data_IF_894200265102
#
_entry.id   IF_894200265102
#
_cell.length_a   1.000
_cell.length_b   1.000
_cell.length_c   1.000
_cell.angle_alpha   90.00
_cell.angle_beta   90.00
_cell.angle_gamma   90.00
#
_symmetry.space_group_name_H-M   'P 1'
#
loop_
_entity.id
_entity.type
_entity.pdbx_description
1 polymer ?
#
# COMPACT_ATOMS: atom_id res chain seq x y z
N UNK A 1 -22.28 19.27 2.11
CA UNK A 1 -21.21 18.99 0.68
C UNK A 1 -21.77 17.26 0.03
N UNK A 2 -21.75 17.08 -1.03
CA UNK A 2 -21.75 15.43 -1.30
C UNK A 2 -20.89 14.73 -0.47
N UNK A 3 -20.42 13.43 -0.38
CA UNK A 3 -19.82 12.59 -0.12
C UNK A 3 -19.01 12.50 -1.35
N UNK A 4 -17.17 12.48 -0.54
CA UNK A 4 -16.52 12.21 -1.44
C UNK A 4 -16.34 10.23 -2.30
N UNK A 5 -16.18 10.73 -3.34
CA UNK A 5 -16.09 9.62 -4.17
C UNK A 5 -14.69 8.82 -4.59
N UNK A 6 -14.70 8.12 -4.21
CA UNK A 6 -13.38 6.99 -4.71
C UNK A 6 -13.38 5.74 -5.92
N UNK A 7 -12.10 5.80 -6.59
CA UNK A 7 -12.58 4.69 -7.54
C UNK A 7 -11.02 4.24 -6.72
N UNK A 8 -10.94 2.26 -6.94
CA UNK A 8 -9.57 1.60 -6.63
C UNK A 8 -8.90 1.35 -8.43
N UNK A 9 -7.85 0.63 -8.24
CA UNK A 9 -6.70 0.40 -8.90
C UNK A 9 -6.47 -0.01 -8.05
N UNK A 10 -6.34 -1.98 -8.56
CA UNK A 10 -6.06 -2.98 -7.77
C UNK A 10 -5.44 -3.94 -8.59
N UNK A 11 -5.08 -4.97 -8.25
CA UNK A 11 -4.97 -6.88 -8.51
C UNK A 11 -5.80 -7.52 -7.50
N UNK A 12 -5.52 -8.36 -7.41
CA UNK A 12 -6.31 -9.95 -6.95
C UNK A 12 -6.96 -9.41 -5.36
N UNK A 13 -6.06 -8.54 -4.84
CA UNK A 13 -6.05 -8.11 -3.15
C UNK A 13 -7.54 -7.45 -2.79
N UNK A 14 -8.34 -6.67 -4.41
CA UNK A 14 -8.87 -5.46 -3.87
C UNK A 14 -10.04 -5.99 -4.79
N UNK A 15 -10.28 -7.44 -5.83
CA UNK A 15 -11.41 -7.40 -6.27
C UNK A 15 -12.32 -8.03 -5.16
N UNK A 16 -13.54 -7.75 -5.80
CA UNK A 16 -15.05 -8.40 -4.77
C UNK A 16 -15.76 -8.61 -5.67
N UNK A 17 -16.49 -9.56 -6.25
CA UNK A 17 -17.58 -10.23 -6.72
C UNK A 17 -18.80 -9.07 -7.00
N UNK A 18 -18.83 -8.91 -8.24
CA UNK A 18 -20.36 -7.66 -8.13
C UNK A 18 -19.26 -6.40 -7.70
N UNK A 19 -18.58 -6.10 -8.43
CA UNK A 19 -17.84 -4.40 -7.76
C UNK A 19 -17.11 -4.26 -8.90
N UNK A 20 -16.23 -5.14 -9.98
CA UNK A 20 -14.97 -4.78 -11.04
C UNK A 20 -16.46 -5.25 -12.27
N UNK A 21 -15.82 -4.57 -12.91
CA UNK A 21 -16.43 -4.35 -14.77
C UNK A 21 -16.51 -6.41 -14.79
N UNK A 22 -17.61 -6.48 -15.78
CA UNK A 22 -18.10 -7.79 -16.11
C UNK A 22 -16.87 -8.14 -16.87
N UNK A 23 -16.34 -9.50 -16.76
CA UNK A 23 -15.66 -9.87 -17.23
C UNK A 23 -13.78 -10.09 -16.59
N UNK A 24 -13.86 -9.27 -15.98
CA UNK A 24 -12.66 -9.07 -14.91
C UNK A 24 -12.82 -10.23 -14.14
N UNK A 25 -11.37 -10.80 -14.29
CA UNK A 25 -11.03 -11.84 -13.28
C UNK A 25 -10.83 -11.67 -11.69
N UNK A 26 -11.56 -12.25 -10.75
CA UNK A 26 -12.05 -12.30 -9.60
C UNK A 26 -11.09 -13.10 -8.86
N UNK A 27 -10.52 -12.47 -7.31
CA UNK A 27 -9.99 -13.63 -6.35
C UNK A 27 -11.68 -13.95 -5.23
N UNK A 28 -12.09 -12.89 -4.81
CA UNK A 28 -12.79 -12.83 -3.75
C UNK A 28 -14.37 -13.21 -4.43
N UNK A 29 -14.32 -14.28 -4.69
CA UNK A 29 -15.86 -15.05 -5.41
C UNK A 29 -15.77 -16.54 -4.88
N UNK A 30 -16.78 -16.92 -4.92
CA UNK A 30 -17.47 -18.10 -4.49
C UNK A 30 -16.72 -19.09 -3.09
N UNK A 31 -16.45 -20.09 -3.35
CA UNK A 31 -15.59 -20.89 -1.98
C UNK A 31 -14.70 -19.72 -1.37
N UNK A 32 -14.35 -18.84 -1.82
CA UNK A 32 -13.06 -17.97 -1.85
C UNK A 32 -13.56 -16.77 -0.32
N UNK A 33 -14.87 -16.57 -0.57
CA UNK A 33 -15.65 -15.55 0.18
C UNK A 33 -15.55 -16.46 1.63
N UNK A 34 -16.20 -17.68 1.86
CA UNK A 34 -16.04 -18.27 3.24
C UNK A 34 -14.87 -18.65 3.67
N UNK A 35 -14.22 -18.86 2.89
CA UNK A 35 -12.72 -19.35 2.96
C UNK A 35 -11.94 -18.17 3.66
N UNK A 36 -11.74 -17.09 3.54
CA UNK A 36 -11.12 -15.17 3.37
C UNK A 36 -12.42 -14.68 4.82
N UNK A 37 -13.39 -14.99 4.87
CA UNK A 37 -14.51 -14.54 5.83
C UNK A 37 -14.91 -13.03 5.19
N UNK A 38 -14.42 -12.73 3.73
CA UNK A 38 -14.80 -11.56 3.26
C UNK A 38 -15.80 -11.80 2.37
N UNK A 39 -17.15 -11.36 3.03
CA UNK A 39 -18.55 -11.96 2.58
C UNK A 39 -19.18 -11.13 1.78
N UNK A 40 -18.75 -9.94 1.59
CA UNK A 40 -19.82 -8.86 1.27
C UNK A 40 -18.68 -7.94 0.74
N UNK A 41 -19.05 -6.35 0.08
CA UNK A 41 -18.58 -5.29 -0.62
C UNK A 41 -17.67 -4.47 0.54
N UNK A 42 -19.01 -4.86 1.79
CA UNK A 42 -18.49 -4.01 3.20
C UNK A 42 -17.19 -4.49 3.99
N UNK A 43 -17.08 -5.09 3.70
CA UNK A 43 -16.01 -6.08 4.27
C UNK A 43 -14.45 -5.85 3.82
N UNK A 44 -14.75 -5.39 2.48
CA UNK A 44 -13.46 -5.08 1.84
C UNK A 44 -12.75 -3.77 2.32
N UNK A 45 -11.08 -3.88 2.34
CA UNK A 45 -10.28 -2.82 2.69
C UNK A 45 -10.55 -1.62 2.57
N UNK A 46 -10.88 -1.68 0.88
CA UNK A 46 -11.31 -0.40 0.46
C UNK A 46 -12.78 0.15 0.82
N UNK A 47 -13.49 -0.80 0.77
CA UNK A 47 -14.55 -0.38 1.75
C UNK A 47 -14.76 0.55 2.83
N UNK A 48 -13.56 -0.22 3.92
CA UNK A 48 -12.94 -0.04 5.31
C UNK A 48 -12.95 1.33 4.86
N UNK A 49 -11.87 1.34 4.22
CA UNK A 49 -11.15 2.97 4.25
C UNK A 49 -11.74 4.16 3.58
N UNK A 50 -12.77 3.77 2.69
CA UNK A 50 -13.43 5.13 2.14
C UNK A 50 -14.30 5.31 2.90
N UNK A 51 -15.02 4.27 3.75
CA UNK A 51 -15.85 4.83 4.73
C UNK A 51 -15.27 5.46 5.59
N UNK A 52 -14.24 5.12 6.32
CA UNK A 52 -13.36 5.71 7.27
C UNK A 52 -13.53 7.45 7.19
N UNK A 53 -13.24 7.85 5.71
CA UNK A 53 -12.97 9.18 4.94
C UNK A 53 -14.21 9.86 5.20
N UNK A 54 -15.84 9.22 5.29
CA UNK A 54 -17.21 9.15 4.83
C UNK A 54 -17.74 9.60 3.50
N UNK A 55 -16.90 8.75 2.96
CA UNK A 55 -16.50 8.77 1.00
C UNK A 55 -18.01 7.44 0.54
N UNK A 56 -18.15 7.42 -0.51
CA UNK A 56 -18.62 6.46 -1.76
C UNK A 56 -17.85 5.86 -2.38
N UNK A 57 -17.59 4.44 -2.69
CA UNK A 57 -16.66 3.81 -3.97
C UNK A 57 -17.45 4.10 -5.65
N UNK A 58 -16.93 4.88 -6.04
CA UNK A 58 -17.51 5.02 -7.55
C UNK A 58 -17.18 4.20 -8.54
N UNK A 59 -15.93 3.32 -8.66
CA UNK A 59 -16.05 2.47 -9.18
C UNK A 59 -14.29 1.54 -9.25
N UNK A 60 -14.04 -0.20 -8.94
CA UNK A 60 -13.25 -1.00 -8.84
C UNK A 60 -12.51 -1.51 -10.34
N UNK A 61 -11.19 -1.17 -10.58
CA UNK A 61 -10.62 -1.52 -12.29
C UNK A 61 -9.34 -2.36 -10.94
N UNK A 62 -10.44 -3.16 -10.54
CA UNK A 62 -9.26 -4.34 -9.88
C UNK A 62 -9.39 -5.63 -10.69
N UNK A 63 -7.88 -6.02 -11.28
CA UNK A 63 -8.26 -7.23 -12.15
C UNK A 63 -7.07 -8.45 -11.34
N UNK A 64 -7.73 -9.51 -10.87
CA UNK A 64 -7.53 -10.99 -10.10
C UNK A 64 -5.65 -11.14 -11.28
N UNK A 65 -4.46 -11.21 -10.68
CA UNK A 65 -3.44 -11.72 -11.37
C UNK A 65 -2.68 -10.94 -12.10
N UNK A 66 -3.24 -9.89 -12.43
CA UNK A 66 -3.01 -8.15 -12.81
C UNK A 66 -1.36 -7.34 -12.15
N UNK A 67 -0.58 -7.55 -13.17
CA UNK A 67 0.56 -6.62 -13.12
C UNK A 67 0.53 -5.07 -13.57
N UNK A 68 0.90 -3.95 -12.87
CA UNK A 68 1.72 -3.25 -13.47
C UNK A 68 2.20 -3.11 -14.71
N UNK A 69 3.47 -3.42 -15.15
CA UNK A 69 3.83 -4.25 -16.16
C UNK A 69 2.93 -4.77 -17.24
N UNK A 70 3.26 -4.37 -18.22
CA UNK A 70 2.49 -5.56 -19.21
C UNK A 70 2.45 -4.81 -20.75
N UNK A 71 1.92 -5.59 -21.98
CA UNK A 71 1.78 -4.50 -23.05
C UNK A 71 0.37 -4.03 -23.32
N UNK A 72 -0.53 -4.07 -22.67
CA UNK A 72 -1.43 -3.46 -22.78
C UNK A 72 -2.54 -4.23 -21.82
N UNK A 73 -3.73 -4.22 -22.01
CA UNK A 73 -5.13 -4.92 -20.90
C UNK A 73 -4.89 -6.02 -20.81
N UNK A 74 -4.77 -6.73 -19.40
CA UNK A 74 -5.36 -6.24 -18.51
C UNK A 74 -4.29 -5.71 -17.47
N UNK A 75 -2.90 -5.32 -17.68
CA UNK A 75 -1.41 -4.34 -17.16
C UNK A 75 -2.33 -2.83 -16.56
N UNK A 76 -1.91 -2.66 -15.59
CA UNK A 76 -2.99 -1.44 -14.45
C UNK A 76 -2.33 -0.18 -15.89
N UNK A 77 -0.98 -0.16 -16.07
CA UNK A 77 -0.34 0.64 -17.23
C UNK A 77 -1.23 0.99 -18.48
N UNK A 78 -2.10 0.35 -18.49
CA UNK A 78 -2.65 0.15 -20.09
C UNK A 78 -4.12 1.36 -19.53
N UNK A 79 -4.32 2.20 -21.19
CA UNK A 79 -5.41 3.39 -20.84
C UNK A 79 -6.87 2.67 -20.39
N UNK A 80 -7.07 1.88 -20.91
CA UNK A 80 -8.47 0.75 -20.46
C UNK A 80 -8.47 0.57 -18.63
N UNK A 81 -7.67 0.20 -18.16
CA UNK A 81 -7.59 -0.03 -16.55
C UNK A 81 -7.92 1.57 -16.06
N UNK A 82 -7.43 2.15 -16.26
CA UNK A 82 -7.24 4.19 -16.12
C UNK A 82 -9.12 4.35 -16.84
N UNK A 83 -9.06 3.91 -17.71
CA UNK A 83 -10.73 4.50 -17.65
C UNK A 83 -11.91 4.00 -17.31
N UNK A 84 -11.78 2.44 -16.73
CA UNK A 84 -12.57 2.01 -15.47
C UNK A 84 -12.43 2.47 -14.25
N UNK A 85 -11.84 3.36 -14.30
CA UNK A 85 -12.03 4.43 -13.34
C UNK A 85 -12.78 5.21 -12.78
N UNK A 86 -13.29 5.71 -14.53
CA UNK A 86 -14.78 6.46 -14.04
C UNK A 86 -15.98 5.78 -14.00
N UNK A 87 -16.94 6.88 -13.21
CA UNK A 87 -18.52 5.89 -13.38
C UNK A 87 -19.35 5.99 -14.38
N UNK A 88 -20.27 5.33 -14.43
CA UNK A 88 -20.77 4.91 -15.26
C UNK A 88 -21.20 5.65 -16.64
N UNK A 89 -21.53 7.74 -16.10
CA UNK A 89 -21.62 8.29 -16.89
C UNK A 89 -20.43 9.24 -16.99
N UNK A 90 -18.87 8.66 -17.25
CA UNK A 90 -17.86 9.30 -17.17
C UNK A 90 -17.87 10.36 -15.94
N UNK A 91 -18.56 10.24 -14.61
CA UNK A 91 -17.70 10.54 -13.78
C UNK A 91 -16.68 10.46 -13.05
N UNK A 92 -15.54 11.10 -13.46
CA UNK A 92 -14.38 10.97 -12.45
C UNK A 92 -14.73 11.04 -11.08
N UNK A 93 -13.44 10.10 -10.25
CA UNK A 93 -14.11 10.29 -9.00
C UNK A 93 -12.59 11.40 -7.88
N UNK A 94 -13.40 11.53 -6.99
CA UNK A 94 -12.59 12.81 -6.07
C UNK A 94 -11.38 12.26 -5.56
N UNK A 95 -11.04 10.59 -5.47
CA UNK A 95 -9.91 10.50 -4.95
C UNK A 95 -9.84 8.74 -5.90
N UNK A 96 -8.39 8.52 -6.23
CA UNK A 96 -7.96 7.23 -6.52
C UNK A 96 -6.80 6.39 -5.65
N UNK A 97 -7.67 5.37 -5.23
CA UNK A 97 -6.97 4.56 -4.39
C UNK A 97 -5.78 3.30 -5.28
N UNK A 98 -4.25 3.44 -4.91
CA UNK A 98 -3.59 2.64 -5.91
C UNK A 98 -3.13 1.86 -5.18
N UNK A 99 -3.61 0.20 -5.02
CA UNK A 99 -2.51 -0.81 -4.27
C UNK A 99 -2.35 -2.27 -5.40
N UNK A 100 -1.70 -2.11 -6.23
CA UNK A 100 -0.82 -2.93 -6.86
C UNK A 100 0.85 -3.38 -7.00
N UNK A 101 1.32 -4.01 -7.71
CA UNK A 101 2.35 -4.26 -7.71
C UNK A 101 3.20 -5.59 -7.26
N UNK A 102 1.91 -6.08 -5.95
CA UNK A 102 2.45 -7.68 -6.03
C UNK A 102 2.90 -8.75 -6.57
N UNK A 103 2.43 -8.70 -7.78
CA UNK A 103 2.51 -9.42 -8.67
C UNK A 103 3.70 -9.38 -9.69
N UNK A 104 3.58 -8.14 -10.08
CA UNK A 104 5.20 -7.92 -10.75
C UNK A 104 6.23 -8.18 -9.87
N UNK A 105 6.48 -7.89 -8.27
CA UNK A 105 7.15 -8.47 -7.50
C UNK A 105 7.34 -10.46 -7.58
N UNK A 106 5.93 -10.09 -7.76
CA UNK A 106 5.88 -12.84 -7.75
C UNK A 106 6.35 -13.02 -8.52
N UNK A 107 5.89 -12.14 -9.96
CA UNK A 107 6.65 -12.72 -11.16
C UNK A 107 7.93 -12.44 -11.88
N UNK A 108 8.23 -11.43 -11.13
CA UNK A 108 9.66 -10.65 -11.73
C UNK A 108 9.65 -10.21 -12.91
N UNK A 109 8.15 -9.52 -13.41
CA UNK A 109 8.00 -8.98 -14.15
C UNK A 109 7.29 -9.20 -15.65
N UNK A 110 6.90 -8.96 -16.71
CA UNK A 110 5.87 -9.40 -17.61
C UNK A 110 6.19 -10.84 -18.22
N UNK A 111 8.07 -10.49 -18.86
CA UNK A 111 8.49 -11.47 -19.57
C UNK A 111 8.79 -12.33 -18.75
N UNK A 112 8.60 -12.90 -17.27
CA UNK A 112 9.11 -13.87 -16.82
C UNK A 112 7.71 -14.37 -16.61
N UNK A 113 6.08 -13.99 -16.16
CA UNK A 113 5.00 -14.37 -16.89
C UNK A 113 4.74 -14.95 -17.95
N UNK A 114 4.82 -14.06 -19.31
CA UNK A 114 4.75 -14.66 -20.45
C UNK A 114 5.97 -16.08 -20.61
N UNK A 115 7.15 -16.30 -20.07
CA UNK A 115 7.49 -17.64 -20.17
C UNK A 115 7.28 -18.56 -19.50
N UNK A 116 5.94 -18.19 -18.47
CA UNK A 116 5.52 -19.23 -17.90
C UNK A 116 6.08 -19.76 -16.48
N UNK A 117 6.73 -18.86 -15.63
CA UNK A 117 7.37 -18.91 -14.88
C UNK A 117 6.61 -19.09 -13.67
N UNK A 118 6.65 -20.14 -12.72
CA UNK A 118 5.41 -20.13 -11.26
C UNK A 118 5.70 -18.62 -11.10
N UNK A 119 4.71 -18.17 -10.58
CA UNK A 119 4.35 -17.17 -9.27
C UNK A 119 4.74 -17.37 -8.32
N UNK A 120 5.71 -16.63 -7.11
CA UNK A 120 6.16 -16.86 -6.55
C UNK A 120 5.35 -15.98 -5.04
N UNK A 121 4.82 -15.91 -3.88
CA UNK A 121 4.71 -14.33 -3.25
C UNK A 121 6.09 -14.86 -2.35
N UNK A 122 6.02 -13.48 -1.65
CA UNK A 122 6.74 -13.49 -0.20
C UNK A 122 5.81 -14.07 0.82
N UNK A 123 5.77 -15.78 1.02
CA UNK A 123 5.37 -16.32 2.30
C UNK A 123 5.81 -15.80 3.45
N UNK A 124 4.84 -15.77 4.55
CA UNK A 124 5.64 -15.72 6.10
C UNK A 124 5.88 -17.42 6.18
N UNK A 125 6.65 -17.79 5.63
CA UNK A 125 7.34 -19.16 6.15
C UNK A 125 8.24 -19.29 7.53
N UNK A 126 8.75 -20.51 7.90
CA UNK A 126 9.62 -20.78 8.30
C UNK A 126 11.46 -20.72 7.50
N UNK A 127 11.62 -19.48 7.66
CA UNK A 127 13.20 -19.12 7.15
C UNK A 127 13.96 -20.65 6.37
N UNK A 128 13.69 -21.72 7.13
CA UNK A 128 14.78 -22.64 6.75
C UNK A 128 13.90 -23.68 5.64
N UNK A 129 12.88 -23.10 5.27
CA UNK A 129 12.03 -23.39 4.26
C UNK A 129 11.73 -22.84 2.78
N UNK A 130 11.92 -21.65 2.81
CA UNK A 130 11.78 -21.02 2.08
C UNK A 130 12.85 -21.53 1.04
N UNK A 131 12.73 -22.42 -0.43
CA UNK A 131 14.23 -22.58 -0.75
C UNK A 131 14.44 -21.30 -1.96
N UNK A 132 15.61 -20.93 -1.53
CA UNK A 132 16.05 -19.87 -2.77
C UNK A 132 15.80 -20.12 -4.37
N UNK A 133 15.85 -21.62 -4.66
CA UNK A 133 15.26 -22.28 -5.46
C UNK A 133 13.46 -22.37 -6.22
N UNK A 134 12.67 -21.26 -6.25
CA UNK A 134 11.34 -21.75 -6.27
C UNK A 134 11.32 -20.59 -7.14
N UNK A 135 12.24 -19.51 -7.42
CA UNK A 135 11.83 -18.85 -8.54
C UNK A 135 12.89 -18.26 -9.57
N UNK A 136 13.89 -18.86 -9.84
CA UNK A 136 14.70 -18.10 -10.72
C UNK A 136 15.10 -16.80 -10.93
N UNK A 137 15.89 -16.61 -10.91
CA UNK A 137 15.99 -14.77 -10.66
C UNK A 137 15.24 -13.75 -11.80
N UNK A 138 15.12 -12.34 -11.12
CA UNK A 138 14.35 -11.18 -12.04
C UNK A 138 15.36 -11.01 -12.73
N UNK A 139 14.73 -10.69 -14.08
CA UNK A 139 15.80 -9.96 -14.57
C UNK A 139 16.40 -8.34 -14.09
N UNK A 140 17.72 -8.31 -14.11
CA UNK A 140 18.21 -7.14 -13.54
C UNK A 140 17.05 -5.89 -13.53
N UNK A 141 16.61 -5.70 -14.55
CA UNK A 141 16.07 -4.71 -14.99
C UNK A 141 14.47 -4.49 -14.45
N UNK A 142 14.05 -5.50 -14.21
CA UNK A 142 12.62 -6.12 -13.31
C UNK A 142 12.04 -4.39 -12.66
N UNK A 143 12.59 -4.33 -11.72
CA UNK A 143 12.57 -2.58 -10.97
C UNK A 143 12.30 -1.57 -11.29
N UNK A 144 13.49 -1.53 -12.77
CA UNK A 144 13.32 -0.26 -13.08
C UNK A 144 12.09 -0.24 -14.21
N UNK A 145 11.56 -1.61 -15.17
CA UNK A 145 10.25 -1.06 -15.70
C UNK A 145 9.09 -1.27 -15.03
N UNK A 146 9.14 -1.99 -13.61
CA UNK A 146 7.99 -1.50 -13.02
C UNK A 146 8.06 -0.02 -13.07
N UNK A 147 9.19 0.31 -12.07
CA UNK A 147 8.73 1.62 -12.05
C UNK A 147 8.16 2.55 -12.81
N UNK A 148 8.94 2.33 -14.33
CA UNK A 148 8.52 2.85 -15.72
C UNK A 148 7.00 2.63 -15.92
N UNK A 149 6.58 1.44 -15.78
CA UNK A 149 5.34 1.13 -15.93
C UNK A 149 4.33 2.05 -15.19
N UNK A 150 4.58 1.99 -13.51
CA UNK A 150 3.78 2.76 -12.62
C UNK A 150 3.44 4.10 -13.05
N UNK A 151 4.44 5.38 -13.61
CA UNK A 151 4.75 6.18 -14.25
C UNK A 151 3.63 5.96 -14.97
N UNK A 152 3.35 5.43 -15.56
CA UNK A 152 2.74 5.14 -17.26
C UNK A 152 1.33 5.16 -16.60
N UNK A 153 1.09 3.93 -15.91
CA UNK A 153 -0.19 4.00 -15.11
C UNK A 153 -1.00 5.11 -14.53
N UNK A 154 0.05 6.04 -13.35
CA UNK A 154 -0.35 7.09 -13.05
C UNK A 154 -0.40 8.40 -13.96
N UNK A 155 -0.23 8.28 -15.18
CA UNK A 155 -0.14 9.24 -16.38
C UNK A 155 -1.62 9.00 -16.82
N UNK A 156 -1.62 7.71 -16.89
CA UNK A 156 -3.05 7.77 -17.81
C UNK A 156 -4.44 7.80 -16.95
N UNK A 157 -4.38 7.62 -15.21
CA UNK A 157 -4.78 8.00 -14.29
C UNK A 157 -5.28 9.37 -14.61
N UNK A 158 -4.63 10.78 -14.33
CA UNK A 158 -4.84 11.93 -14.56
C UNK A 158 -5.35 12.67 -15.74
N UNK A 159 -4.72 11.54 -17.10
CA UNK A 159 -5.21 11.89 -18.21
C UNK A 159 -7.04 11.41 -17.90
N UNK A 160 -7.13 10.05 -17.86
CA UNK A 160 -8.72 9.95 -17.23
C UNK A 160 -9.44 10.77 -16.12
N UNK A 161 -8.87 11.11 -15.09
CA UNK A 161 -9.20 11.81 -13.63
C UNK A 161 -8.51 13.10 -13.60
N UNK A 162 -8.36 13.88 -14.37
CA UNK A 162 -7.04 15.44 -13.87
C UNK A 162 -6.99 15.31 -12.77
N UNK A 163 -8.47 15.98 -11.81
CA UNK A 163 -8.77 16.24 -10.36
C UNK A 163 -8.14 15.57 -9.33
N UNK A 164 -8.79 14.51 -9.61
CA UNK A 164 -8.40 13.68 -8.57
C UNK A 164 -7.04 13.33 -7.79
N UNK A 165 -7.59 13.13 -6.08
CA UNK A 165 -5.81 13.07 -5.79
C UNK A 165 -5.75 11.48 -5.54
N UNK A 166 -5.14 11.26 -6.54
CA UNK A 166 -4.15 10.18 -6.48
C UNK A 166 -3.20 9.32 -4.95
N UNK A 167 -3.72 8.38 -4.47
CA UNK A 167 -2.57 7.76 -3.51
C UNK A 167 -2.15 6.44 -4.24
N UNK A 168 -1.08 6.40 -3.96
CA UNK A 168 -0.22 5.33 -4.11
C UNK A 168 0.01 4.86 -2.88
N UNK A 169 -0.41 3.56 -2.64
CA UNK A 169 -0.05 2.47 -1.74
C UNK A 169 1.00 1.93 -1.41
N UNK A 170 1.99 1.20 -0.72
CA UNK A 170 2.85 0.89 -0.71
C UNK A 170 2.94 -0.70 -0.48
N UNK A 171 3.47 -1.57 -1.10
CA UNK A 171 3.10 -2.95 -0.99
C UNK A 171 3.59 -3.67 0.35
N UNK A 172 3.05 -4.10 0.66
CA UNK A 172 2.94 -5.46 2.35
C UNK A 172 2.36 -6.20 2.01
N UNK A 173 3.51 -7.39 2.94
CA UNK A 173 3.08 -8.78 2.43
C UNK A 173 2.05 -8.93 3.78
N UNK A 174 0.95 -10.23 3.21
CA UNK A 174 0.13 -10.47 4.66
C UNK A 174 1.24 -11.47 5.41
N UNK A 175 0.47 -11.52 6.22
CA UNK A 175 0.89 -13.01 7.28
C UNK A 175 -0.32 -14.44 7.21
N UNK A 176 0.29 -15.67 6.72
CA UNK A 176 -0.59 -16.79 6.22
C UNK A 176 -0.71 -16.94 7.95
N UNK A 177 -2.87 -16.96 7.83
CA UNK A 177 -3.28 -17.58 8.91
C UNK A 177 -3.13 -18.80 9.80
N UNK A 178 -3.04 -18.36 11.41
CA UNK A 178 -2.35 -19.41 12.31
C UNK A 178 -0.83 -19.70 12.09
N UNK A 179 -0.06 -19.29 11.45
CA UNK A 179 1.29 -18.75 11.83
C UNK A 179 2.12 -17.82 12.44
N UNK A 180 2.34 -18.86 13.79
CA UNK A 180 3.04 -17.73 15.11
C UNK A 180 4.24 -17.19 14.46
N UNK A 181 4.58 -16.21 15.08
CA UNK A 181 5.94 -15.65 14.69
C UNK A 181 7.01 -15.60 13.39
N UNK A 182 5.47 -15.56 12.25
CA UNK A 182 6.57 -15.39 11.02
C UNK A 182 7.38 -14.68 10.91
N UNK A 183 8.75 -15.14 10.31
CA UNK A 183 9.80 -14.14 9.60
C UNK A 183 9.23 -13.86 8.45
N UNK A 184 9.32 -12.89 8.03
CA UNK A 184 9.38 -12.63 6.03
C UNK A 184 10.06 -12.52 5.23
N UNK A 185 10.53 -13.23 4.41
CA UNK A 185 11.66 -13.41 3.43
C UNK A 185 10.74 -12.03 2.59
N UNK A 186 11.51 -11.17 2.44
CA UNK A 186 11.29 -9.88 2.07
C UNK A 186 11.82 -10.25 0.57
N UNK A 187 12.93 -10.66 0.35
CA UNK A 187 14.27 -11.10 -0.68
C UNK A 187 12.96 -11.82 -1.72
N UNK A 188 12.68 -12.09 -2.55
CA UNK A 188 12.51 -12.81 -3.63
C UNK A 188 12.66 -12.41 -5.62
N UNK A 189 13.57 -13.65 -5.82
CA UNK A 189 14.07 -13.39 -7.33
C UNK A 189 15.04 -12.44 -7.34
N UNK A 190 15.88 -12.19 -5.97
CA UNK A 190 16.84 -11.29 -6.25
C UNK A 190 16.57 -9.93 -5.65
N UNK A 191 15.56 -9.61 -5.67
CA UNK A 191 14.95 -8.20 -5.35
C UNK A 191 14.31 -8.55 -3.77
N UNK A 192 14.53 -7.15 -3.40
CA UNK A 192 13.90 -6.40 -2.16
C UNK A 192 12.48 -6.13 -2.38
N UNK A 193 11.68 -6.43 -1.84
CA UNK A 193 10.23 -6.05 -1.76
C UNK A 193 10.36 -4.21 -1.80
N UNK A 194 11.14 -3.93 -0.62
CA UNK A 194 11.24 -2.48 -0.59
C UNK A 194 11.82 -1.62 -1.80
N UNK A 195 12.44 -2.20 -2.49
CA UNK A 195 12.80 -1.48 -4.17
C UNK A 195 11.41 -1.36 -5.04
N UNK A 196 10.70 -2.29 -5.14
CA UNK A 196 9.48 -1.29 -5.49
C UNK A 196 8.83 -0.95 -5.37
N UNK A 197 8.91 -1.15 -3.50
CA UNK A 197 8.03 0.46 -3.02
C UNK A 197 9.19 1.84 -2.97
N UNK A 198 10.44 1.45 -3.22
CA UNK A 198 10.81 2.50 -3.46
C UNK A 198 10.69 3.40 -4.80
N UNK A 199 10.27 2.60 -5.97
CA UNK A 199 9.95 2.71 -7.52
C UNK A 199 8.49 3.56 -7.36
N UNK A 200 7.38 2.94 -6.41
CA UNK A 200 6.39 3.25 -6.33
C UNK A 200 6.40 4.54 -5.29
N UNK A 201 7.54 5.21 -4.92
CA UNK A 201 7.67 6.24 -4.40
C UNK A 201 8.17 7.28 -5.23
N UNK A 202 9.55 7.02 -6.07
CA UNK A 202 9.41 7.66 -6.91
C UNK A 202 9.00 7.96 -8.28
N UNK A 203 7.99 6.62 -8.54
CA UNK A 203 7.00 7.42 -9.20
C UNK A 203 5.97 8.48 -9.20
N UNK A 204 5.49 8.17 -7.73
CA UNK A 204 4.38 8.80 -7.05
C UNK A 204 5.40 10.72 -7.38
N UNK A 205 5.93 10.57 -6.59
CA UNK A 205 6.79 11.97 -6.57
C UNK A 205 7.15 12.51 -7.93
N UNK A 206 7.60 11.58 -9.43
CA UNK A 206 7.65 12.09 -10.29
C UNK A 206 6.09 12.66 -11.21
N UNK A 207 5.28 11.95 -10.44
CA UNK A 207 4.08 12.60 -11.04
C UNK A 207 2.85 13.51 -10.46
N UNK A 208 3.69 13.76 -9.05
CA UNK A 208 2.99 14.40 -8.09
C UNK A 208 1.32 13.23 -7.21
N UNK A 209 1.24 12.90 -7.13
CA UNK A 209 0.70 11.75 -6.51
C UNK A 209 1.12 11.87 -5.12
N UNK A 210 0.26 11.53 -4.57
CA UNK A 210 0.24 11.16 -2.80
C UNK A 210 0.77 9.37 -2.51
N UNK A 211 1.69 9.27 -1.60
CA UNK A 211 2.10 8.06 -1.02
C UNK A 211 1.45 7.60 0.46
N UNK A 212 0.80 6.58 0.54
CA UNK A 212 0.49 6.33 1.43
C UNK A 212 0.98 5.38 2.32
N UNK A 213 1.91 5.15 2.54
CA UNK A 213 3.47 4.37 2.68
C UNK A 213 2.73 3.69 4.14
N UNK A 214 1.96 2.34 3.89
CA UNK A 214 1.65 1.47 4.80
C UNK A 214 2.56 0.26 5.25
N UNK A 215 4.10 0.46 4.38
CA UNK A 215 5.17 -0.27 4.90
C UNK A 215 6.29 0.26 6.00
N UNK A 216 6.20 1.42 6.42
CA UNK A 216 6.51 2.37 6.65
C UNK A 216 6.26 1.79 8.21
N UNK A 217 4.69 1.37 8.85
CA UNK A 217 4.64 0.44 10.07
C UNK A 217 5.61 0.05 10.49
N UNK A 218 5.94 -1.03 9.56
CA UNK A 218 6.41 -2.21 9.80
C UNK A 218 5.93 -3.46 10.34
N UNK A 219 4.47 -3.49 10.10
CA UNK A 219 3.31 -4.57 10.27
C UNK A 219 3.17 -4.96 8.75
N UNK A 220 2.37 -6.41 9.15
CA UNK A 220 1.72 -7.23 8.49
C UNK A 220 -0.13 -7.22 8.14
N UNK A 221 -0.50 -7.91 7.42
CA UNK A 221 -2.04 -8.00 7.80
C UNK A 221 -2.05 -9.62 8.01
N UNK A 222 -3.29 -10.26 8.35
CA UNK A 222 -4.32 -11.76 8.64
C UNK A 222 -3.73 -11.66 7.29
N UNK A 223 -3.86 -12.95 6.66
CA UNK A 223 -3.96 -13.52 5.29
C UNK A 223 -4.04 -15.06 4.98
N UNK A 224 -4.37 -15.83 3.93
CA UNK A 224 -4.88 -17.30 3.89
C UNK A 224 -4.01 -17.94 3.28
N UNK A 225 -2.87 -17.26 2.30
CA UNK A 225 -1.44 -17.76 2.23
C UNK A 225 -0.39 -16.81 2.16
N UNK A 226 -0.69 -15.43 2.48
CA UNK A 226 0.54 -14.44 2.81
C UNK A 226 0.44 -13.84 1.88
N UNK A 227 -0.72 -13.56 1.09
CA UNK A 227 -0.89 -12.22 0.16
C UNK A 227 -2.61 -11.94 0.46
N UNK A 228 -3.75 -12.46 0.34
CA UNK A 228 -5.07 -12.46 0.03
C UNK A 228 -5.36 -12.22 1.73
N UNK A 229 -5.91 -11.10 2.03
CA UNK A 229 -6.36 -10.51 3.18
C UNK A 229 -7.31 -11.96 3.51
N UNK A 230 -7.94 -12.21 4.35
CA UNK A 230 -8.90 -12.08 5.72
C UNK A 230 -9.79 -11.50 5.59
N UNK A 231 -11.12 -11.51 6.38
CA UNK A 231 -12.05 -10.68 7.08
C UNK A 231 -11.18 -9.82 7.78
N UNK A 232 -10.72 -10.26 8.68
CA UNK A 232 -8.94 -9.58 10.06
C UNK A 232 -8.35 -8.90 8.87
N UNK A 233 -7.64 -9.32 8.15
CA UNK A 233 -6.85 -8.87 7.36
C UNK A 233 -7.10 -7.57 6.78
N UNK A 234 -8.00 -7.90 5.92
CA UNK A 234 -9.10 -6.13 5.18
C UNK A 234 -9.22 -5.15 6.40
N UNK A 235 -9.34 -5.39 7.49
CA UNK A 235 -9.81 -4.20 8.79
C UNK A 235 -8.21 -3.66 8.87
N UNK A 236 -7.48 -4.74 8.95
CA UNK A 236 -5.76 -4.53 9.99
C UNK A 236 -5.68 -4.06 8.36
N UNK A 237 -5.23 -4.25 7.19
CA UNK A 237 -4.54 -2.97 6.07
C UNK A 237 -5.65 -2.03 5.90
N UNK A 238 -6.97 -1.88 5.88
CA UNK A 238 -8.17 -0.21 5.96
C UNK A 238 -6.98 0.42 6.65
N UNK A 239 -6.87 0.04 8.01
CA UNK A 239 -6.68 0.60 9.12
C UNK A 239 -5.25 1.50 9.15
N UNK A 240 -4.42 0.76 8.09
CA UNK A 240 -2.70 1.01 8.08
C UNK A 240 -2.91 2.36 6.73
N UNK A 241 -3.56 1.59 5.87
CA UNK A 241 -4.06 2.55 4.72
C UNK A 241 -4.68 3.97 4.98
N UNK A 242 -5.96 4.07 5.79
CA UNK A 242 -6.21 5.10 6.17
C UNK A 242 -5.74 6.03 7.37
N UNK A 243 -4.49 6.17 8.11
CA UNK A 243 -3.76 6.15 8.75
C UNK A 243 -2.24 6.82 7.72
N UNK A 244 -1.95 6.37 7.01
CA UNK A 244 -0.69 6.56 5.97
C UNK A 244 -1.85 7.77 4.96
N UNK A 245 -2.95 7.67 4.76
CA UNK A 245 -2.83 8.70 3.63
C UNK A 245 -3.47 9.95 4.81
N UNK A 246 -4.01 10.04 5.79
CA UNK A 246 -4.11 10.70 6.95
C UNK A 246 -2.77 11.83 6.66
N UNK A 247 -1.76 10.72 6.96
CA UNK A 247 0.05 11.25 7.06
C UNK A 247 0.04 11.92 5.99
N UNK A 248 -0.10 11.65 4.63
CA UNK A 248 0.22 12.30 3.43
C UNK A 248 -0.29 13.27 3.09
N UNK A 249 -1.88 13.39 3.48
CA UNK A 249 -2.46 14.89 3.19
C UNK A 249 -1.96 15.79 4.48
N UNK A 250 -1.65 15.53 5.15
CA UNK A 250 -0.97 16.57 6.52
C UNK A 250 0.39 16.93 5.95
N UNK A 251 1.25 15.97 5.28
CA UNK A 251 2.44 16.14 4.57
C UNK A 251 2.05 17.88 3.15
N UNK A 252 0.99 17.51 3.06
CA UNK A 252 0.94 18.35 1.41
C UNK A 252 0.47 19.74 2.15
N UNK A 253 -0.66 18.99 3.21
CA UNK A 253 -0.75 21.10 3.84
C UNK A 253 0.53 21.81 4.32
N UNK A 254 1.48 20.91 5.20
CA UNK A 254 2.48 21.58 5.52
C UNK A 254 3.56 21.85 4.27
N UNK A 255 3.59 21.58 3.43
CA UNK A 255 4.77 22.28 2.48
C UNK A 255 3.77 23.71 1.49
N UNK A 256 2.60 23.35 1.55
CA UNK A 256 1.47 24.70 1.07
C UNK A 256 2.21 25.97 1.79
N UNK A 257 2.37 26.10 3.03
CA UNK A 257 2.81 27.15 3.95
C UNK A 257 4.05 27.76 4.11
N UNK A 258 4.77 26.62 3.54
CA UNK A 258 6.17 27.27 2.98
C UNK A 258 6.10 27.97 1.52
N UNK A 259 6.21 28.66 0.77
CA UNK A 259 5.73 29.36 -0.47
C UNK A 259 6.98 30.63 0.31
N UNK A 260 7.85 30.72 -0.32
CA UNK A 260 8.98 31.42 -0.49
C UNK A 260 8.82 33.52 -0.20
N UNK A 261 8.69 33.58 0.66
CA UNK A 261 8.94 35.07 1.06
C UNK A 261 10.08 35.55 -0.47
N UNK A 262 9.47 35.52 -2.03
CA UNK A 262 10.15 36.76 -3.13
C UNK A 262 10.87 37.77 -1.90
N UNK A 263 12.08 37.91 -2.09
CA UNK A 263 12.54 39.20 -1.98
C UNK A 263 13.80 39.28 -1.10
N UNK A 264 15.26 39.10 -1.67
CA UNK A 264 16.09 40.40 -1.46
C UNK A 264 17.42 40.04 -2.44
N UNK A 265 18.18 39.84 -3.18
CA UNK A 265 18.93 39.79 -4.05
C UNK A 265 20.40 39.63 -3.33
N UNK A 266 21.30 39.46 -3.80
CA UNK A 266 22.97 39.86 -3.51
C UNK A 266 23.52 38.88 -4.32
N UNK A 267 24.09 38.89 -5.63
CA UNK A 267 24.86 38.58 -6.47
C UNK A 267 26.52 37.75 -5.90
N UNK A 268 26.88 37.25 -6.64
CA UNK A 268 28.70 37.00 -6.47
C UNK A 268 29.18 35.81 -6.09
N UNK A 269 30.00 34.64 -6.58
CA UNK A 269 30.56 34.21 -7.22
C UNK A 269 31.31 33.34 -7.55
N UNK A 270 31.75 32.47 -8.53
CA UNK A 270 31.65 31.32 -8.52
C UNK A 270 33.39 30.89 -8.42
N UNK A 271 33.04 29.57 -7.63
CA UNK A 271 34.89 29.05 -8.11
C UNK A 271 34.37 27.38 -8.02
N UNK A 272 34.70 26.61 -8.83
CA UNK A 272 35.16 24.98 -8.51
C UNK A 272 36.42 25.18 -8.02
N UNK A 273 37.12 24.18 -7.81
CA UNK A 273 37.28 22.66 -8.64
C UNK A 273 37.25 21.43 -7.39
N UNK A 274 36.88 20.42 -8.01
CA UNK A 274 36.82 18.73 -7.31
C UNK A 274 38.21 18.51 -7.32
N UNK A 275 38.45 17.79 -6.54
CA UNK A 275 39.25 16.68 -6.94
C UNK A 275 39.09 14.99 -5.91
N UNK A 276 38.82 13.83 -6.47
CA UNK A 276 38.80 12.62 -6.95
C UNK A 276 39.00 12.10 -5.16
N UNK A 277 38.65 11.30 -4.31
CA UNK A 277 39.26 10.42 -3.06
C UNK A 277 38.39 8.93 -3.52
N UNK A 278 39.63 7.75 -3.61
CA UNK A 278 40.06 6.51 -3.48
C UNK A 278 38.74 5.83 -2.29
N UNK A 279 38.24 4.61 -2.76
CA UNK A 279 37.75 3.85 -2.11
C UNK A 279 38.52 3.05 -0.79
N UNK A 280 38.25 2.94 0.47
CA UNK A 280 38.74 2.06 1.43
C UNK A 280 37.33 1.31 2.59
N UNK A 281 37.06 0.03 1.93
CA UNK A 281 36.03 -0.64 2.80
C UNK A 281 36.34 -0.14 4.54
N UNK A 282 35.28 -0.44 5.12
CA UNK A 282 35.46 -0.64 6.34
C UNK A 282 34.02 -0.95 7.29
N UNK A 283 33.95 -2.28 7.89
CA UNK A 283 32.24 -2.77 8.26
C UNK A 283 32.48 -2.26 9.95
N UNK A 284 31.52 -1.24 10.00
CA UNK A 284 31.13 -1.46 11.52
C UNK A 284 29.70 -1.03 12.21
N UNK A 285 29.14 -1.65 12.42
CA UNK A 285 27.53 -1.75 12.72
C UNK A 285 27.36 -0.59 14.17
N UNK A 286 27.03 0.44 14.10
CA UNK A 286 27.45 1.15 15.16
C UNK A 286 25.55 1.44 15.65
N UNK A 287 25.64 1.25 17.18
CA UNK A 287 24.84 1.46 17.85
C UNK A 287 24.03 2.92 18.00
N UNK A 288 23.31 3.10 17.09
CA UNK A 288 22.49 3.97 17.76
C UNK A 288 21.06 4.24 19.06
N UNK A 289 22.19 4.48 19.89
CA UNK A 289 21.23 5.42 21.19
C UNK A 289 21.29 6.78 21.30
N UNK A 290 20.25 6.96 21.41
CA UNK A 290 19.81 8.33 21.65
C UNK A 290 18.93 9.54 20.95
N UNK A 291 18.01 8.92 20.68
CA UNK A 291 16.83 10.27 20.30
C UNK A 291 16.19 9.79 21.82
N UNK A 292 16.69 11.40 22.48
CA UNK A 292 15.32 12.10 23.78
C UNK A 292 14.38 12.51 22.95
N UNK A 293 12.95 12.04 24.05
CA UNK A 293 11.61 12.83 24.29
C UNK A 293 11.79 13.79 24.08
N UNK A 294 10.72 14.82 23.18
CA UNK A 294 10.52 16.44 23.49
C UNK A 294 9.58 16.50 22.02
N UNK A 295 8.56 16.92 22.14
CA UNK A 295 7.54 17.58 22.04
C UNK A 295 5.81 16.69 22.02
N UNK A 296 5.39 17.21 22.82
CA UNK A 296 3.98 16.81 22.52
C UNK A 296 3.09 17.70 21.50
N UNK A 297 2.14 17.18 21.01
CA UNK A 297 1.59 17.84 19.73
C UNK A 297 -0.05 18.09 20.99
N UNK A 298 -0.39 19.49 20.92
CA UNK A 298 -1.43 20.38 21.66
C UNK A 298 -2.66 19.70 20.55
N UNK A 299 -3.51 19.47 20.78
CA UNK A 299 -4.82 19.15 20.17
C UNK A 299 -5.53 18.31 19.86
N UNK A 300 -6.58 17.18 20.33
CA UNK A 300 -7.33 16.35 20.10
C UNK A 300 -8.05 16.80 18.34
N UNK A 301 -7.82 16.23 17.28
CA UNK A 301 -8.55 16.00 16.17
C UNK A 301 -9.58 15.38 16.49
N UNK A 302 -11.03 15.54 15.91
CA UNK A 302 -12.54 14.80 16.22
C UNK A 302 -12.11 13.71 15.79
N UNK A 303 -11.53 12.88 16.73
CA UNK A 303 -11.59 11.36 17.01
C UNK A 303 -13.02 10.51 16.27
N UNK A 304 -12.08 9.96 14.69
CA UNK A 304 -12.54 8.72 14.52
C UNK A 304 -12.87 8.13 15.20
N UNK A 305 -14.01 7.29 15.21
CA UNK A 305 -14.67 6.28 16.45
C UNK A 305 -14.01 5.56 16.16
N UNK A 306 -12.53 4.71 16.51
CA UNK A 306 -11.87 4.18 16.37
C UNK A 306 -12.37 2.76 16.90
N UNK A 307 -13.49 2.88 17.53
CA UNK A 307 -14.51 1.37 18.02
C UNK A 307 -15.02 0.70 16.74
N UNK A 308 -15.36 1.39 15.84
CA UNK A 308 -16.00 0.77 14.25
C UNK A 308 -14.75 -0.14 13.61
N UNK A 309 -13.14 0.35 13.75
CA UNK A 309 -11.68 -0.11 13.72
C UNK A 309 -11.83 -0.93 14.11
N UNK A 310 -11.74 -1.43 15.14
CA UNK A 310 -11.30 -2.64 15.98
C UNK A 310 -12.47 -3.66 16.13
N UNK A 311 -13.42 -3.24 16.21
CA UNK A 311 -14.88 -4.60 16.59
C UNK A 311 -15.23 -4.49 18.05
N UNK A 312 -14.36 -3.82 18.33
CA UNK A 312 -14.25 -3.82 20.31
C UNK A 312 -15.77 -3.41 20.56
N UNK A 313 -16.30 -4.43 21.60
CA UNK A 313 -17.89 -3.26 22.53
C UNK A 313 -17.45 -2.55 22.96
N UNK A 314 -18.43 -1.30 23.02
CA UNK A 314 -18.01 -0.06 23.46
C UNK A 314 -17.63 -0.41 25.52
N UNK A 315 -17.98 -1.46 25.49
CA UNK A 315 -17.56 -1.54 27.43
C UNK A 315 -16.18 -2.51 27.81
N UNK A 316 -15.41 -2.97 26.56
CA UNK A 316 -14.44 -3.89 26.39
C UNK A 316 -13.14 -2.95 27.05
N UNK A 317 -12.66 -3.83 27.91
CA UNK A 317 -11.19 -2.66 28.83
C UNK A 317 -10.14 -3.86 28.09
N UNK A 318 -10.49 -5.28 27.32
CA UNK A 318 -9.46 -5.27 26.46
C UNK A 318 -9.60 -6.03 25.26
N UNK A 319 -9.51 -5.98 24.08
CA UNK A 319 -9.37 -6.44 22.79
C UNK A 319 -9.00 -7.97 22.65
N UNK A 320 -9.34 -8.74 21.52
CA UNK A 320 -8.39 -9.83 21.45
C UNK A 320 -7.25 -8.96 20.67
N UNK A 321 -6.81 -10.19 20.60
CA UNK A 321 -5.04 -9.76 20.05
C UNK A 321 -5.14 -9.13 18.44
N UNK A 322 -6.17 -9.88 18.04
CA UNK A 322 -6.21 -9.88 15.87
C UNK A 322 -7.13 -8.28 15.95
N UNK A 323 -8.07 -7.93 16.67
CA UNK A 323 -8.97 -6.59 15.94
C UNK A 323 -7.61 -5.06 17.22
N UNK A 324 -6.76 -5.00 17.71
CA UNK A 324 -5.57 -4.41 18.22
C UNK A 324 -4.73 -3.90 17.49
N UNK A 325 -4.18 -4.98 16.73
CA UNK A 325 -3.12 -4.96 15.67
C UNK A 325 -3.66 -4.44 15.15
N UNK A 326 -2.60 -2.90 14.77
CA UNK A 326 -2.63 -1.66 14.40
C UNK A 326 -3.56 -0.36 14.88
N UNK A 327 -4.04 -0.39 15.88
CA UNK A 327 -4.65 0.44 16.73
C UNK A 327 -3.31 1.12 17.13
N UNK A 328 -3.19 2.27 16.64
CA UNK A 328 -2.29 3.31 17.39
C UNK A 328 -2.49 3.06 18.50
N UNK A 329 -4.07 3.21 19.32
CA UNK A 329 -4.04 3.34 20.72
C UNK A 329 -4.09 1.78 21.06
N UNK A 330 -3.67 1.20 20.79
CA UNK A 330 -3.26 -0.74 21.66
C UNK A 330 -2.37 -0.52 22.02
N UNK A 331 -2.18 -1.08 23.41
CA UNK A 331 -0.84 -1.55 24.17
C UNK A 331 -0.60 -3.13 24.54
N UNK A 332 0.64 -3.43 24.18
CA UNK A 332 0.60 -5.03 24.34
C UNK A 332 1.15 -4.94 25.90
N UNK A 333 0.27 -5.49 26.82
CA UNK A 333 0.43 -6.35 28.23
C UNK A 333 1.07 -7.33 28.50
N UNK A 334 1.65 -8.14 27.61
CA UNK A 334 2.06 -9.60 27.49
C UNK A 334 1.34 -10.23 26.85
N UNK A 335 0.15 -11.31 27.26
CA UNK A 335 -0.80 -12.02 26.23
C UNK A 335 -1.80 -11.08 26.12
N UNK A 336 -2.61 -10.07 26.18
CA UNK A 336 -3.53 -9.36 25.92
C UNK A 336 -3.13 -7.66 25.75
N UNK A 337 -3.92 -7.58 24.62
CA UNK A 337 -3.70 -6.24 24.19
C UNK A 337 -4.65 -5.31 25.08
N UNK A 338 -4.51 -4.69 25.14
CA UNK A 338 -5.47 -3.30 26.33
C UNK A 338 -5.45 -2.25 25.09
N UNK A 339 -6.94 -1.87 24.58
CA UNK A 339 -7.08 -0.42 24.13
C UNK A 339 -7.40 0.62 24.57
N UNK A 340 -6.49 2.23 24.58
CA UNK A 340 -6.59 3.09 25.26
C UNK A 340 -7.67 3.67 24.95
N UNK A 341 -8.13 3.03 23.93
CA UNK A 341 -9.48 3.99 23.29
C UNK A 341 -10.62 4.45 24.46
N UNK A 342 -10.77 3.42 25.15
CA UNK A 342 -12.21 3.07 26.04
C UNK A 342 -11.58 3.76 27.06
N UNK A 343 -10.91 5.05 27.12
CA UNK A 343 -10.68 6.04 28.51
C UNK A 343 -11.67 6.90 28.39
#
# INVERSE_FOLDING_TARGET
>A
MPAKTFSIMGDSISTFEGCVPDGYTLFYNDERLERSGVLRPEDTWWSHAVRAFGGTVLADSAWSGSMVEGAGFPAASSPERAAALLGPDGQAPDAVLVFIGINDYGWGGAEAQAAGRSHAMPRCIDPASVPEQVAGAAPADAVDRFGAAYRTMLRNIHAAAPEAAVYCITLLPGRTHGIDHPEFCYRLRGHHLDEYNAAIRDAAAAEGCRVADVRAFGRDYDSLEGTHPTNLGMRQFASMVVRAMQLADAADAGTDKEAPIAGAGASAEATSPNPARTQTEDDTYGNIEGITAGAQPEAADPALDLQDFCGAPKSAQVCDEPTCIGCPHAANTGNQWLCRCLK
#
